data_IF_235147293342
#
_entry.id   IF_235147293342
#
_cell.length_a   1.000
_cell.length_b   1.000
_cell.length_c   1.000
_cell.angle_alpha   90.00
_cell.angle_beta   90.00
_cell.angle_gamma   90.00
#
_symmetry.space_group_name_H-M   'P 1'
#
loop_
_entity.id
_entity.type
_entity.pdbx_description
1 polymer ?
#
# COMPACT_ATOMS: atom_id res chain seq x y z
N UNK A 1 12.05 18.30 -9.98
CA UNK A 1 11.78 17.13 -9.90
C UNK A 1 11.32 16.74 -8.77
N UNK A 2 11.60 17.16 -7.57
CA UNK A 2 11.61 16.80 -6.27
C UNK A 2 9.79 17.22 -6.05
N UNK A 3 9.35 18.33 -6.43
CA UNK A 3 7.58 18.79 -5.84
C UNK A 3 7.03 17.80 -6.67
N UNK A 4 7.08 17.27 -8.30
CA UNK A 4 6.35 16.41 -8.38
C UNK A 4 6.19 14.81 -7.90
N UNK A 5 7.36 14.68 -7.93
CA UNK A 5 7.78 13.29 -6.79
C UNK A 5 6.75 13.61 -5.55
N UNK A 6 7.28 14.01 -4.96
CA UNK A 6 6.47 14.16 -3.50
C UNK A 6 5.00 14.40 -3.47
N UNK A 7 4.27 15.42 -4.29
CA UNK A 7 2.75 15.07 -4.99
C UNK A 7 2.57 13.76 -5.35
N UNK A 8 2.65 12.96 -5.95
CA UNK A 8 2.79 11.52 -6.06
C UNK A 8 3.14 10.45 -4.85
N UNK A 9 3.59 10.81 -4.06
CA UNK A 9 4.29 9.81 -2.63
C UNK A 9 3.20 10.47 -1.79
N UNK A 10 2.57 11.52 -1.64
CA UNK A 10 1.17 11.86 -0.80
C UNK A 10 0.37 11.36 -1.53
N UNK A 11 -0.03 11.49 -2.97
CA UNK A 11 -1.56 10.46 -3.50
C UNK A 11 -1.36 8.83 -2.99
N UNK A 12 -0.27 8.92 -2.98
CA UNK A 12 -0.02 7.14 -2.61
C UNK A 12 -0.22 7.18 -1.02
N UNK A 13 0.09 7.73 -0.28
CA UNK A 13 -0.55 7.84 1.25
C UNK A 13 -1.62 8.28 1.45
N UNK A 14 -2.20 8.40 0.60
CA UNK A 14 -3.84 8.93 0.70
C UNK A 14 -4.60 7.48 0.16
N UNK A 15 -4.27 7.07 -0.83
CA UNK A 15 -4.33 5.82 -1.47
C UNK A 15 -3.82 4.43 -0.73
N UNK A 16 -2.97 4.25 0.19
CA UNK A 16 -2.59 3.41 1.11
C UNK A 16 -3.54 3.56 2.48
N UNK A 17 -3.98 4.93 2.79
CA UNK A 17 -4.84 5.45 4.09
C UNK A 17 -6.15 4.43 3.92
N UNK A 18 -6.53 4.78 2.29
CA UNK A 18 -7.93 4.24 1.93
C UNK A 18 -8.08 2.76 1.90
N UNK A 19 -6.93 1.70 1.05
CA UNK A 19 -6.73 0.73 1.48
C UNK A 19 -6.30 -0.18 2.68
N UNK A 20 -6.21 0.93 3.87
CA UNK A 20 -6.25 0.44 5.20
C UNK A 20 -7.66 0.33 5.67
N UNK A 21 -8.10 1.39 5.70
CA UNK A 21 -9.64 1.87 6.00
C UNK A 21 -10.37 0.23 5.41
N UNK A 22 -10.48 0.42 4.19
CA UNK A 22 -10.96 -1.34 3.30
C UNK A 22 -10.31 -2.54 4.27
N UNK A 23 -9.35 -2.97 4.57
CA UNK A 23 -8.81 -3.80 4.92
C UNK A 23 -9.50 -3.92 6.68
N UNK A 24 -9.48 -2.61 7.23
CA UNK A 24 -9.76 -2.64 8.42
C UNK A 24 -11.56 -3.21 8.60
N UNK A 25 -12.48 -2.64 7.49
CA UNK A 25 -13.99 -2.75 7.29
C UNK A 25 -13.61 -4.34 7.05
N UNK A 26 -12.75 -4.95 6.04
CA UNK A 26 -12.63 -5.96 5.80
C UNK A 26 -12.27 -7.44 7.11
N UNK A 27 -11.74 -6.61 7.77
CA UNK A 27 -11.47 -7.55 9.23
C UNK A 27 -12.51 -7.57 10.07
N UNK A 28 -13.82 -6.70 9.60
CA UNK A 28 -15.04 -6.46 10.72
C UNK A 28 -15.71 -6.87 10.21
N UNK A 29 -15.80 -7.13 8.49
CA UNK A 29 -17.51 -7.46 8.03
C UNK A 29 -16.86 -8.71 7.39
N UNK A 30 -15.73 -9.36 6.94
CA UNK A 30 -15.43 -10.34 6.71
C UNK A 30 -15.19 -10.72 5.08
N UNK A 31 -15.46 -9.16 4.24
CA UNK A 31 -15.71 -9.21 2.75
C UNK A 31 -14.14 -8.75 2.49
N UNK A 32 -13.17 -9.45 1.78
CA UNK A 32 -11.75 -8.72 1.61
C UNK A 32 -11.95 -8.24 0.20
N UNK A 33 -13.01 -8.37 -0.56
CA UNK A 33 -13.10 -8.21 -1.94
C UNK A 33 -12.53 -6.60 -2.46
N UNK A 34 -13.29 -5.66 -1.55
CA UNK A 34 -12.73 -3.99 -1.77
C UNK A 34 -11.31 -4.15 -1.29
N UNK A 35 -10.90 -4.35 -0.36
CA UNK A 35 -9.24 -4.68 0.52
C UNK A 35 -8.29 -4.98 -0.79
N UNK A 36 -8.86 -6.32 -1.65
CA UNK A 36 -7.71 -6.71 -2.60
C UNK A 36 -8.17 -5.71 -3.79
N UNK A 37 -9.12 -5.12 -3.95
CA UNK A 37 -8.93 -3.99 -5.12
C UNK A 37 -8.27 -3.18 -4.76
N UNK A 38 -8.21 -2.17 -3.69
CA UNK A 38 -7.59 -1.36 -3.39
C UNK A 38 -6.26 -1.78 -3.39
N UNK A 39 -5.50 -2.41 -2.71
CA UNK A 39 -3.83 -2.86 -2.51
C UNK A 39 -3.76 -3.61 -4.34
N UNK A 40 -4.15 -3.84 -5.13
CA UNK A 40 -3.70 -4.20 -6.33
C UNK A 40 -3.82 -2.86 -7.37
N UNK A 41 -4.78 -2.06 -6.89
CA UNK A 41 -4.89 -0.49 -7.63
C UNK A 41 -3.23 0.05 -7.32
N UNK A 42 -3.55 0.19 -5.91
CA UNK A 42 -1.96 0.77 -5.30
C UNK A 42 -0.65 0.03 -5.91
N UNK A 43 -0.47 -1.45 -5.75
CA UNK A 43 0.53 -1.71 -6.67
C UNK A 43 0.82 -0.82 -7.85
N UNK A 44 -0.40 -1.30 -8.97
CA UNK A 44 -0.04 -1.04 -10.22
C UNK A 44 0.16 0.59 -10.70
N UNK A 45 -0.63 1.39 -9.46
CA UNK A 45 -0.21 2.93 -9.70
C UNK A 45 1.41 3.11 -9.51
N UNK A 46 1.89 2.29 -8.41
CA UNK A 46 3.36 2.83 -7.87
C UNK A 46 4.24 2.10 -9.00
N UNK A 47 3.73 0.90 -9.77
CA UNK A 47 4.45 0.32 -10.99
C UNK A 47 4.15 1.23 -12.22
N UNK A 48 3.21 2.13 -12.57
CA UNK A 48 2.87 3.24 -13.42
C UNK A 48 3.24 4.22 -13.42
N UNK A 49 3.87 4.79 -12.24
CA UNK A 49 4.35 6.35 -12.10
C UNK A 49 5.95 6.27 -12.36
N UNK A 50 6.04 7.02 -13.65
CA UNK A 50 6.96 7.61 -14.05
C UNK A 50 7.81 8.57 -13.36
N UNK A 51 7.01 9.12 -12.42
CA UNK A 51 7.38 10.71 -11.80
C UNK A 51 8.48 10.20 -10.11
N UNK A 52 7.73 8.90 -9.97
CA UNK A 52 8.39 8.53 -8.65
C UNK A 52 10.01 7.33 -9.19
N UNK A 53 10.88 8.13 -8.48
CA UNK A 53 11.99 7.78 -8.53
C UNK A 53 12.45 6.27 -8.59
N UNK A 54 12.49 5.41 -9.44
CA UNK A 54 13.20 4.02 -9.76
C UNK A 54 13.43 3.17 -8.24
N UNK A 55 14.35 4.11 -6.95
CA UNK A 55 15.05 3.94 -5.93
C UNK A 55 13.83 3.62 -4.81
N UNK A 56 13.16 4.52 -4.52
CA UNK A 56 11.41 4.71 -4.08
C UNK A 56 10.99 3.52 -4.20
N UNK A 57 10.71 3.34 -5.94
CA UNK A 57 9.51 2.15 -6.13
C UNK A 57 10.23 0.99 -5.38
N UNK A 58 11.55 0.75 -5.64
CA UNK A 58 12.21 -0.50 -4.89
C UNK A 58 12.07 -0.61 -3.85
N UNK A 59 11.53 0.37 -2.84
CA UNK A 59 11.96 0.05 -1.15
C UNK A 59 10.36 0.01 -1.12
N UNK A 60 9.24 0.19 -1.58
CA UNK A 60 8.17 0.51 -1.29
C UNK A 60 7.58 -1.15 -2.04
N UNK A 61 7.84 -1.53 -3.37
CA UNK A 61 7.16 -2.60 -4.11
C UNK A 61 7.35 -3.91 -2.94
N UNK A 62 8.20 -4.21 -2.26
CA UNK A 62 8.21 -5.37 -1.76
C UNK A 62 6.89 -5.93 -0.74
N UNK A 63 6.48 -4.18 0.04
CA UNK A 63 5.66 -4.13 0.83
C UNK A 63 4.34 -3.91 0.31
N UNK A 64 4.07 -3.69 -0.77
CA UNK A 64 2.88 -3.85 -1.73
C UNK A 64 2.75 -5.44 -1.80
N UNK A 65 3.48 -5.74 -2.75
CA UNK A 65 3.39 -7.46 -3.03
C UNK A 65 3.47 -7.97 -1.73
N UNK A 66 3.99 -7.86 -0.89
CA UNK A 66 3.82 -8.94 0.54
C UNK A 66 2.25 -8.69 0.98
N UNK A 67 1.76 -7.41 0.95
CA UNK A 67 0.15 -6.86 1.41
C UNK A 67 -0.83 -8.00 0.43
N UNK A 68 -0.19 -7.95 -0.78
CA UNK A 68 -0.85 -8.25 -2.13
C UNK A 68 -1.48 -9.82 -2.18
N UNK A 69 0.29 -10.55 -1.30
CA UNK A 69 0.20 -11.85 -1.53
C UNK A 69 -0.80 -12.09 0.11
N UNK A 70 -0.12 -11.56 0.86
CA UNK A 70 -1.16 -11.58 2.14
C UNK A 70 -2.74 -11.56 1.85
N UNK A 71 -3.45 -11.03 1.16
CA UNK A 71 -4.70 -10.83 0.56
C UNK A 71 -5.13 -12.13 -0.39
N UNK A 72 -4.22 -12.58 -1.11
CA UNK A 72 -4.54 -13.72 -1.70
C UNK A 72 -4.10 -15.49 -1.31
N UNK A 73 -3.55 -15.07 -0.20
CA UNK A 73 -3.35 -16.41 0.81
C UNK A 73 -4.93 -17.26 1.23
N UNK A 74 -4.72 -18.57 1.38
CA UNK A 74 -5.67 -19.45 2.22
C UNK A 74 -5.68 -19.02 3.43
N UNK A 75 -5.53 -18.04 4.19
CA UNK A 75 -5.17 -17.75 5.25
C UNK A 75 -6.73 -17.09 6.15
N UNK A 76 -7.42 -17.35 7.34
CA UNK A 76 -8.56 -17.02 7.30
C UNK A 76 -9.00 -15.31 7.25
N UNK A 77 -9.56 -14.70 7.00
CA UNK A 77 -9.78 -13.32 6.93
C UNK A 77 -9.05 -12.54 7.56
N UNK A 78 -9.37 -12.71 8.79
CA UNK A 78 -8.98 -11.75 10.21
C UNK A 78 -6.87 -11.79 10.03
N UNK A 79 -6.42 -13.19 9.74
CA UNK A 79 -5.24 -13.20 9.59
C UNK A 79 -4.38 -12.40 8.45
N UNK A 80 -5.32 -12.74 6.80
CA UNK A 80 -5.00 -11.78 5.50
C UNK A 80 -5.49 -10.30 6.24
N UNK A 81 -5.97 -9.94 6.67
CA UNK A 81 -6.21 -8.19 6.76
C UNK A 81 -5.20 -8.07 8.07
N UNK A 82 -4.66 -8.62 8.96
CA UNK A 82 -3.96 -7.98 10.46
C UNK A 82 -2.43 -8.03 9.26
N UNK A 83 -2.20 -9.12 8.24
CA UNK A 83 -0.58 -8.94 7.54
C UNK A 83 -1.02 -8.13 6.40
N UNK A 84 -2.02 -7.84 5.91
CA UNK A 84 -2.09 -7.08 4.90
C UNK A 84 -2.16 -5.54 5.32
N UNK A 85 -2.96 -4.89 6.85
CA UNK A 85 -2.41 -3.88 7.39
C UNK A 85 -1.48 -3.83 7.85
N UNK A 86 -0.85 -4.79 8.17
CA UNK A 86 0.25 -4.31 8.82
C UNK A 86 1.65 -4.25 8.06
N UNK A 87 1.72 -4.62 6.45
CA UNK A 87 2.34 -4.23 5.31
C UNK A 87 1.81 -2.62 4.73
N UNK A 88 0.81 -2.63 4.66
CA UNK A 88 0.28 -1.18 4.29
C UNK A 88 0.79 -0.29 5.37
N UNK A 89 1.13 -0.19 6.74
CA UNK A 89 1.59 0.34 7.93
C UNK A 89 2.98 0.53 7.51
N UNK A 90 3.76 -0.21 7.13
CA UNK A 90 5.35 -0.55 6.98
C UNK A 90 5.18 0.63 5.65
N UNK A 91 4.50 0.37 4.60
CA UNK A 91 4.82 1.15 3.36
C UNK A 91 4.64 2.91 3.92
N UNK A 92 3.61 3.13 4.10
CA UNK A 92 3.26 4.36 4.77
C UNK A 92 4.21 4.91 5.70
N UNK A 93 5.04 4.43 6.26
CA UNK A 93 5.92 4.80 7.35
C UNK A 93 7.21 4.86 6.41
N UNK A 94 7.67 4.05 5.54
CA UNK A 94 8.73 4.23 4.53
C UNK A 94 8.64 5.00 3.52
N UNK A 95 7.26 5.73 3.10
CA UNK A 95 7.06 6.80 2.33
C UNK A 95 7.41 8.26 3.33
N UNK A 96 6.78 8.22 4.43
CA UNK A 96 7.19 9.15 5.22
C UNK A 96 8.77 9.71 5.36
N UNK A 97 9.21 8.31 5.82
CA UNK A 97 10.89 8.56 5.92
C UNK A 97 11.74 9.10 4.58
N UNK A 98 10.94 9.10 3.50
CA UNK A 98 11.55 9.32 2.84
C UNK A 98 11.18 10.61 2.06
N UNK A 99 10.04 11.08 2.05
CA UNK A 99 9.30 12.67 2.35
C UNK A 99 9.99 13.42 3.60
N UNK A 100 10.36 13.16 4.41
CA UNK A 100 11.50 13.37 5.46
C UNK A 100 12.50 14.08 4.98
N UNK A 101 13.30 13.29 3.46
CA UNK A 101 14.39 13.42 3.27
C UNK A 101 14.83 14.27 2.07
N UNK A 102 13.54 14.33 1.20
CA UNK A 102 13.50 15.22 0.03
C UNK A 102 13.06 16.80 0.25
#
# INVERSE_FOLDING_TARGET
>A
MCEEQRKKLDQIIQQLKNAQSEVQEAYETTMMSDAKWAVSSLCDDLKKNESIDPSIKSQLMPYFEAAHSAILSSESTHKRAGICGDKLNEAESCIIKILSKL
#
